data_IF_714237002366
#
_entry.id   IF_714237002366
#
_cell.length_a   1.000
_cell.length_b   1.000
_cell.length_c   1.000
_cell.angle_alpha   90.00
_cell.angle_beta   90.00
_cell.angle_gamma   90.00
#
_symmetry.space_group_name_H-M   'P 1'
#
loop_
_entity.id
_entity.type
_entity.pdbx_description
1 polymer ?
#
# COMPACT_ATOMS: atom_id res chain seq x y z
N UNK A 1 -24.14 -2.18 -31.56
CA UNK A 1 -22.81 -1.73 -30.70
C UNK A 1 -23.12 -1.04 -29.37
N UNK A 2 -23.29 -1.31 -28.48
CA UNK A 2 -23.78 -1.07 -27.02
C UNK A 2 -22.26 -0.15 -26.83
N UNK A 3 -22.86 0.85 -26.80
CA UNK A 3 -21.70 2.30 -26.65
C UNK A 3 -21.19 1.87 -25.14
N UNK A 4 -20.28 0.98 -24.63
CA UNK A 4 -19.60 1.15 -23.45
C UNK A 4 -19.02 2.82 -23.24
N UNK A 5 -19.80 3.15 -22.22
CA UNK A 5 -19.43 4.90 -22.06
C UNK A 5 -18.34 4.28 -21.04
N UNK A 6 -17.27 5.18 -20.66
CA UNK A 6 -15.93 4.69 -20.33
C UNK A 6 -16.39 5.40 -18.75
N UNK A 7 -16.01 4.26 -18.34
CA UNK A 7 -16.94 4.20 -16.43
C UNK A 7 -15.42 5.34 -16.08
N UNK A 8 -14.37 5.96 -16.61
CA UNK A 8 -13.23 6.61 -15.66
C UNK A 8 -14.10 8.12 -15.74
N UNK A 9 -15.13 8.61 -15.67
CA UNK A 9 -15.95 9.66 -15.48
C UNK A 9 -16.34 10.37 -14.31
N UNK A 10 -16.60 9.14 -13.55
CA UNK A 10 -17.47 9.60 -12.40
C UNK A 10 -16.46 10.22 -10.92
N UNK A 11 -15.08 9.65 -11.15
CA UNK A 11 -14.36 10.61 -10.14
C UNK A 11 -12.94 11.51 -10.82
N UNK A 12 -12.81 12.38 -10.71
CA UNK A 12 -11.38 13.45 -11.14
C UNK A 12 -10.57 12.56 -10.04
N UNK A 13 -9.45 12.50 -10.91
CA UNK A 13 -7.99 11.75 -10.64
C UNK A 13 -7.66 12.32 -9.11
N UNK A 14 -7.93 13.84 -8.68
CA UNK A 14 -7.60 14.56 -7.76
C UNK A 14 -8.11 14.48 -6.72
N UNK A 15 -9.41 13.78 -6.65
CA UNK A 15 -10.89 13.22 -5.72
C UNK A 15 -9.90 12.56 -5.10
N UNK A 16 -10.02 12.86 -3.45
CA UNK A 16 -9.81 11.95 -2.82
C UNK A 16 -10.90 10.79 -2.15
N UNK A 17 -10.19 9.38 -2.93
CA UNK A 17 -11.17 7.99 -2.52
C UNK A 17 -10.79 8.60 -0.87
N UNK A 18 -12.19 8.50 -0.10
CA UNK A 18 -12.22 8.45 1.35
C UNK A 18 -12.26 6.82 1.40
N UNK A 19 -11.93 5.99 1.03
CA UNK A 19 -11.94 4.30 1.83
C UNK A 19 -12.44 4.09 2.98
N UNK A 20 -11.82 5.16 4.33
CA UNK A 20 -11.20 4.31 5.18
C UNK A 20 -12.28 3.91 6.15
N UNK A 21 -13.46 3.98 5.39
CA UNK A 21 -14.61 2.72 6.35
C UNK A 21 -14.73 1.57 5.56
N UNK A 22 -14.53 1.81 4.42
CA UNK A 22 -13.84 0.13 3.59
C UNK A 22 -12.70 -0.16 4.28
N UNK A 23 -12.01 0.35 4.29
CA UNK A 23 -11.05 -0.35 4.91
C UNK A 23 -11.27 -0.96 6.35
N UNK A 24 -11.75 0.07 7.41
CA UNK A 24 -11.70 -0.65 8.59
C UNK A 24 -13.01 -1.76 8.73
N UNK A 25 -13.50 -1.90 7.34
CA UNK A 25 -14.56 -3.03 7.73
C UNK A 25 -13.75 -4.36 7.17
N UNK A 26 -12.36 -4.48 6.67
CA UNK A 26 -11.48 -5.41 7.05
C UNK A 26 -11.23 -6.36 7.82
N UNK A 27 -11.05 -7.14 7.63
CA UNK A 27 -9.98 -8.29 9.35
C UNK A 27 -8.95 -7.60 9.51
N UNK A 28 -8.13 -7.86 10.84
CA UNK A 28 -7.05 -7.01 10.67
C UNK A 28 -6.12 -7.79 10.47
N UNK A 29 -5.93 -9.45 10.13
CA UNK A 29 -5.28 -9.92 9.67
C UNK A 29 -4.80 -9.15 7.91
N UNK A 30 -5.83 -8.97 7.01
CA UNK A 30 -6.47 -8.54 5.83
C UNK A 30 -5.67 -7.22 5.31
N UNK A 31 -5.79 -6.16 6.77
CA UNK A 31 -4.86 -5.08 6.75
C UNK A 31 -3.93 -4.88 7.09
N UNK A 32 -3.52 -5.55 7.98
CA UNK A 32 -1.96 -6.05 8.31
C UNK A 32 -1.58 -6.89 7.09
N UNK A 33 -1.68 -7.64 6.35
CA UNK A 33 -0.91 -8.79 5.09
C UNK A 33 -1.11 -7.05 3.60
N UNK A 34 -2.03 -6.54 3.85
CA UNK A 34 -1.99 -5.70 2.69
C UNK A 34 -0.86 -4.43 2.93
N UNK A 35 -0.66 -4.05 4.72
CA UNK A 35 0.65 -3.18 4.42
C UNK A 35 1.80 -3.14 4.96
N UNK A 36 1.69 -5.04 4.67
CA UNK A 36 2.75 -5.86 4.91
C UNK A 36 3.69 -5.74 3.36
N UNK A 37 2.72 -6.14 2.49
CA UNK A 37 2.43 -6.42 1.27
C UNK A 37 3.45 -4.18 0.37
N UNK A 38 2.26 -3.54 0.91
CA UNK A 38 2.84 -2.29 0.12
C UNK A 38 4.42 -2.05 0.50
N UNK A 39 4.67 -2.31 2.07
CA UNK A 39 5.51 -1.54 2.95
C UNK A 39 7.02 -2.50 1.89
N UNK A 40 6.85 -3.62 1.19
CA UNK A 40 8.12 -4.69 0.68
C UNK A 40 8.03 -4.14 -1.08
N UNK A 41 7.15 -4.09 -1.30
CA UNK A 41 6.98 -3.10 -2.69
C UNK A 41 7.79 -1.73 -2.81
N UNK A 42 7.48 -0.82 -1.53
CA UNK A 42 8.29 0.25 -1.51
C UNK A 42 9.76 0.28 -1.29
N UNK A 43 10.20 -1.23 -0.46
CA UNK A 43 11.32 -1.52 -0.08
C UNK A 43 12.16 -2.15 -1.63
N UNK A 44 11.51 -2.91 -2.29
CA UNK A 44 12.18 -3.34 -3.56
C UNK A 44 12.63 -2.02 -4.53
N UNK A 45 11.07 -1.32 -4.50
CA UNK A 45 11.69 -0.02 -5.56
C UNK A 45 12.37 0.84 -4.80
N UNK A 46 12.98 0.91 -3.90
CA UNK A 46 14.21 1.68 -3.35
C UNK A 46 15.35 1.59 -3.60
N UNK A 47 14.86 -0.53 -3.45
CA UNK A 47 16.29 -1.35 -3.72
C UNK A 47 16.84 -0.63 -5.35
N UNK A 48 15.89 -1.10 -6.08
CA UNK A 48 15.98 -0.74 -7.75
C UNK A 48 16.34 0.59 -7.81
N UNK A 49 15.90 1.73 -7.25
CA UNK A 49 16.74 2.70 -7.15
C UNK A 49 17.67 3.36 -6.63
N UNK A 50 18.36 2.47 -6.03
CA UNK A 50 19.62 2.22 -5.85
C UNK A 50 20.91 1.55 -6.53
N UNK A 51 19.87 0.77 -6.99
CA UNK A 51 20.95 -0.15 -7.76
C UNK A 51 21.33 0.57 -8.99
N UNK A 52 19.94 1.50 -10.06
CA UNK A 52 20.61 2.22 -11.21
C UNK A 52 21.43 3.29 -10.49
N UNK A 53 21.25 3.93 -9.54
CA UNK A 53 22.34 4.82 -8.72
C UNK A 53 24.03 4.86 -8.49
N UNK A 54 24.01 2.99 -8.32
CA UNK A 54 25.44 2.94 -8.21
C UNK A 54 25.67 2.20 -6.70
N UNK A 55 24.75 2.39 -5.68
CA UNK A 55 24.36 2.59 -4.76
C UNK A 55 23.75 1.56 -3.72
N UNK A 56 24.05 1.40 -2.68
CA UNK A 56 23.50 0.15 -1.82
C UNK A 56 22.75 0.64 -0.88
N UNK A 57 21.34 -0.55 -0.96
CA UNK A 57 20.13 0.21 0.11
C UNK A 57 19.79 -0.48 1.31
N UNK A 58 20.25 0.31 1.93
CA UNK A 58 20.27 -0.40 3.54
C UNK A 58 18.87 -0.08 4.22
N UNK A 59 18.16 -1.19 3.26
CA UNK A 59 16.33 -1.54 3.49
C UNK A 59 16.51 -2.88 4.48
N UNK A 60 16.48 -2.63 6.10
CA UNK A 60 16.19 -4.16 6.35
C UNK A 60 14.52 -4.71 6.81
N UNK A 61 13.74 -5.40 5.98
CA UNK A 61 12.80 -5.77 5.61
C UNK A 61 11.96 -6.61 6.63
N UNK A 62 12.81 -7.52 7.27
CA UNK A 62 12.85 -8.74 8.15
C UNK A 62 12.25 -8.32 9.47
N UNK A 63 12.27 -7.07 9.59
CA UNK A 63 11.75 -6.24 11.05
C UNK A 63 10.10 -6.12 10.45
N UNK A 64 9.98 -5.92 9.27
CA UNK A 64 8.66 -5.11 9.00
C UNK A 64 7.07 -5.90 9.60
N UNK A 65 7.13 -7.30 9.74
CA UNK A 65 6.12 -7.79 10.21
C UNK A 65 6.22 -8.11 11.70
N UNK A 66 7.05 -8.51 11.90
CA UNK A 66 7.05 -8.08 13.56
C UNK A 66 6.38 -6.58 14.61
N UNK A 67 7.25 -5.39 13.59
CA UNK A 67 6.76 -4.01 13.92
C UNK A 67 5.17 -3.78 13.46
N UNK A 68 4.58 -4.41 12.51
CA UNK A 68 2.93 -4.38 12.07
C UNK A 68 2.07 -4.84 13.16
N UNK A 69 2.49 -5.84 13.58
CA UNK A 69 1.75 -6.43 14.65
C UNK A 69 2.25 -6.03 15.84
N UNK A 70 2.85 -5.34 16.47
CA UNK A 70 3.28 -4.90 17.91
C UNK A 70 2.44 -3.61 17.59
N UNK A 71 2.04 -2.90 16.55
CA UNK A 71 1.32 -1.39 16.51
C UNK A 71 -0.01 -2.13 15.89
N UNK A 72 -1.05 -3.19 16.45
CA UNK A 72 -2.20 -2.93 15.30
C UNK A 72 -2.92 -1.54 15.49
N UNK A 73 -3.56 -1.65 14.17
CA UNK A 73 -4.40 -0.38 13.71
C UNK A 73 -5.51 0.32 14.64
N UNK A 74 -5.82 -0.32 15.61
CA UNK A 74 -6.87 -0.16 16.36
C UNK A 74 -6.99 0.73 17.23
N UNK A 75 -6.15 2.35 16.82
CA UNK A 75 -6.28 2.95 17.58
C UNK A 75 -6.91 4.11 16.88
N UNK A 76 -8.39 4.23 16.43
CA UNK A 76 -9.56 5.34 16.01
C UNK A 76 -10.67 4.66 15.64
#
# INVERSE_FOLDING_TARGET
>A
MRTILPIARKFPLNTPLNDQSEWRSLPLEERLKAVWEMALFWAELEREKARREGREAEIATDRLLPVARKRPLDKT
#
